data_IF_401617338007
#
_entry.id   IF_401617338007
#
_cell.length_a   1.000
_cell.length_b   1.000
_cell.length_c   1.000
_cell.angle_alpha   90.00
_cell.angle_beta   90.00
_cell.angle_gamma   90.00
#
_symmetry.space_group_name_H-M   'P 1'
#
loop_
_entity.id
_entity.type
_entity.pdbx_description
1 polymer ?
#
# COMPACT_ATOMS: atom_id res chain seq x y z
N UNK A 1 2.54 -1.05 -12.38
CA UNK A 1 3.34 -1.85 -11.64
C UNK A 1 2.75 -2.97 -11.30
N UNK A 2 2.10 -3.74 -12.45
CA UNK A 2 1.67 -4.93 -12.49
C UNK A 2 2.86 -5.97 -12.84
N UNK A 3 4.25 -5.96 -12.32
CA UNK A 3 4.73 -6.45 -11.94
C UNK A 3 6.11 -6.83 -10.94
N UNK A 4 5.71 -5.71 -9.83
CA UNK A 4 5.92 -5.49 -8.34
C UNK A 4 6.00 -6.30 -7.63
N UNK A 5 5.82 -7.50 -6.91
CA UNK A 5 5.30 -8.64 -5.93
C UNK A 5 5.85 -7.81 -4.44
N UNK A 6 6.44 -6.71 -4.30
CA UNK A 6 6.44 -5.58 -3.35
C UNK A 6 6.46 -4.35 -3.38
N UNK A 7 5.65 -3.64 -2.87
CA UNK A 7 5.68 -2.19 -2.54
C UNK A 7 6.44 -1.58 -1.33
N UNK A 8 7.82 -1.34 -1.59
CA UNK A 8 8.09 -0.22 -0.28
C UNK A 8 8.01 1.64 -0.86
N UNK A 9 6.98 1.92 0.96
CA UNK A 9 7.50 3.34 0.84
C UNK A 9 7.88 3.81 1.83
N UNK A 10 8.99 5.03 0.98
CA UNK A 10 9.72 5.95 1.54
C UNK A 10 10.28 7.22 1.19
N UNK A 11 8.56 7.32 1.21
CA UNK A 11 8.48 8.46 0.83
C UNK A 11 8.14 10.05 1.92
N UNK A 12 8.83 11.05 1.79
CA UNK A 12 8.01 12.03 3.06
C UNK A 12 6.80 12.10 3.14
N UNK A 13 6.62 12.62 4.59
CA UNK A 13 4.93 13.03 4.98
C UNK A 13 4.69 14.11 4.35
N UNK A 14 4.00 14.88 3.63
CA UNK A 14 3.21 15.74 3.05
C UNK A 14 2.41 16.05 2.50
N UNK A 15 1.18 16.69 2.24
CA UNK A 15 0.09 16.72 2.07
C UNK A 15 -0.27 15.83 1.08
N UNK A 16 0.52 15.88 -0.11
CA UNK A 16 0.47 15.46 -1.31
C UNK A 16 0.70 13.82 -1.32
N UNK A 17 1.27 13.25 -0.22
CA UNK A 17 1.85 11.75 0.47
C UNK A 17 0.71 11.31 1.38
N UNK A 18 -0.22 12.11 1.89
CA UNK A 18 -1.36 11.47 2.81
C UNK A 18 -1.96 10.90 2.24
N UNK A 19 -2.48 9.71 2.84
CA UNK A 19 -3.21 8.74 1.98
C UNK A 19 -3.57 7.57 0.77
N UNK A 20 -1.68 7.93 0.50
CA UNK A 20 -1.22 7.75 -0.75
C UNK A 20 -1.57 5.95 -1.21
N UNK A 21 -1.24 5.57 0.03
CA UNK A 21 -1.66 3.94 0.60
C UNK A 21 -2.74 3.94 0.38
N UNK A 22 -3.65 3.26 -0.69
CA UNK A 22 -4.94 3.44 -0.88
C UNK A 22 -5.55 2.38 -2.00
N UNK A 23 -6.97 2.55 -2.46
CA UNK A 23 -7.23 1.50 -3.17
C UNK A 23 -6.61 1.48 -4.36
N UNK A 24 -6.87 2.73 -4.95
CA UNK A 24 -6.54 3.04 -6.32
C UNK A 24 -5.12 3.00 -6.28
N UNK A 25 -4.23 3.10 -5.56
CA UNK A 25 -2.60 2.62 -5.81
C UNK A 25 -2.87 1.01 -6.02
N UNK A 26 -2.88 0.65 -4.60
CA UNK A 26 -2.74 -0.71 -4.35
C UNK A 26 -3.32 -1.86 -5.57
N UNK A 27 -4.59 -1.77 -6.11
CA UNK A 27 -5.23 -2.29 -7.34
C UNK A 27 -4.69 -2.26 -8.79
N UNK A 28 -3.08 -1.58 -8.48
CA UNK A 28 -2.45 -1.50 -9.55
C UNK A 28 -1.30 -2.30 -9.41
N UNK A 29 -0.93 -3.58 -8.37
CA UNK A 29 -0.64 -4.24 -7.78
C UNK A 29 -1.05 -5.76 -8.42
N UNK A 30 0.30 -6.38 -8.41
CA UNK A 30 -0.37 -7.64 -8.92
C UNK A 30 -1.07 -8.83 -7.54
N UNK A 31 -2.32 -9.35 -7.75
CA UNK A 31 -2.92 -9.41 -6.48
C UNK A 31 -1.72 -10.76 -5.95
N UNK A 32 -2.11 -10.90 -4.58
CA UNK A 32 -1.07 -11.26 -3.73
C UNK A 32 0.64 -10.75 -3.64
N UNK A 33 0.32 -9.26 -3.59
CA UNK A 33 1.63 -8.50 -3.80
C UNK A 33 2.01 -8.36 -1.88
N UNK A 34 2.80 -8.06 -1.64
CA UNK A 34 3.47 -7.35 -0.32
C UNK A 34 3.31 -6.01 -0.42
N UNK A 35 2.80 -5.36 1.35
CA UNK A 35 3.45 -4.03 1.22
C UNK A 35 4.47 -3.69 2.36
N UNK A 36 5.58 -2.42 2.24
CA UNK A 36 6.20 -1.98 3.19
C UNK A 36 6.37 -1.26 3.63
N UNK A 37 5.67 -0.32 4.71
CA UNK A 37 5.53 1.12 4.76
C UNK A 37 6.86 1.15 5.64
N UNK A 38 7.89 1.45 5.03
CA UNK A 38 9.02 2.57 6.23
C UNK A 38 9.36 3.79 6.18
N UNK A 39 8.09 4.46 5.88
CA UNK A 39 7.67 5.69 5.37
C UNK A 39 7.27 6.49 6.85
N UNK A 40 5.50 7.19 6.95
CA UNK A 40 4.93 7.42 8.01
C UNK A 40 3.88 6.85 7.86
N UNK A 41 3.10 6.99 8.95
CA UNK A 41 1.44 6.38 9.03
C UNK A 41 0.41 7.40 8.57
N UNK A 42 1.19 8.48 8.10
CA UNK A 42 0.30 9.16 7.05
C UNK A 42 0.20 9.01 6.08
N UNK A 43 0.84 8.00 5.38
CA UNK A 43 1.11 7.30 3.98
C UNK A 43 -0.52 6.52 3.82
N UNK A 44 -0.76 6.16 5.06
CA UNK A 44 -1.93 4.98 4.38
C UNK A 44 -3.20 5.27 5.10
N UNK A 45 -3.76 4.84 3.99
CA UNK A 45 -5.38 4.55 3.88
C UNK A 45 -5.69 2.98 4.58
N UNK A 46 -5.53 3.15 6.37
CA UNK A 46 -5.63 2.16 7.00
C UNK A 46 -7.37 0.99 6.95
N UNK A 47 -8.23 1.63 6.33
CA UNK A 47 -9.35 0.75 5.83
C UNK A 47 -9.28 0.25 4.25
N UNK A 48 -8.80 0.64 3.34
CA UNK A 48 -8.27 0.18 2.23
C UNK A 48 -7.31 -0.99 2.04
N UNK A 49 -5.97 -0.74 3.04
CA UNK A 49 -5.17 -1.49 3.32
C UNK A 49 -5.89 -2.70 3.52
N UNK A 50 -7.06 -3.05 4.82
CA UNK A 50 -7.48 -3.69 5.44
C UNK A 50 -8.49 -4.77 4.42
N UNK A 51 -9.17 -3.80 3.88
CA UNK A 51 -9.45 -4.25 2.85
C UNK A 51 -8.85 -5.10 1.94
N UNK A 52 -7.81 -4.41 1.08
CA UNK A 52 -6.62 -4.95 0.70
C UNK A 52 -6.56 -6.65 0.97
N UNK A 53 -5.93 -6.92 1.91
CA UNK A 53 -5.62 -7.90 3.06
C UNK A 53 -6.94 -8.72 3.21
N UNK A 54 -8.07 -8.50 3.48
CA UNK A 54 -8.85 -9.87 3.66
C UNK A 54 -9.60 -10.42 2.29
N UNK A 55 -9.25 -9.30 1.35
CA UNK A 55 -9.57 -9.81 -0.37
C UNK A 55 -8.54 -10.58 -0.61
N UNK A 56 -7.28 -10.92 -0.41
CA UNK A 56 -5.83 -11.59 -0.70
C UNK A 56 -5.49 -10.51 -1.72
N UNK A 57 -5.79 -9.59 -1.80
CA UNK A 57 -5.38 -8.94 -2.92
C UNK A 57 -3.51 -8.36 -2.38
N UNK A 58 -3.82 -7.77 -0.90
CA UNK A 58 -2.57 -7.90 -0.17
C UNK A 58 -1.87 -9.66 0.66
N UNK A 59 -0.88 -9.82 0.39
CA UNK A 59 -0.46 -11.10 1.31
C UNK A 59 0.32 -10.90 2.90
N UNK A 60 0.71 -9.60 3.26
CA UNK A 60 0.92 -9.26 4.15
C UNK A 60 2.19 -8.39 4.11
N UNK A 61 2.66 -7.97 5.11
CA UNK A 61 3.52 -6.47 5.05
C UNK A 61 4.00 -6.50 6.93
N UNK A 62 4.91 -5.30 6.45
CA UNK A 62 5.61 -4.86 7.46
C UNK A 62 5.70 -3.17 7.28
#
# INVERSE_FOLDING_TARGET
MARSRILVCLLPATPETTGILSAPLLVKLPRGAGLINAGRGAHQNLADIIAALDEGHLTGGA
#
